data_IF_657632327126
#
_entry.id   IF_657632327126
#
_cell.length_a   1.000
_cell.length_b   1.000
_cell.length_c   1.000
_cell.angle_alpha   90.00
_cell.angle_beta   90.00
_cell.angle_gamma   90.00
#
_symmetry.space_group_name_H-M   'P 1'
#
loop_
_entity.id
_entity.type
_entity.pdbx_description
1 polymer ?
#
# COMPACT_ATOMS: atom_id res chain seq x y z
N UNK A 1 -18.44 61.36 13.14
CA UNK A 1 -18.79 59.74 13.26
C UNK A 1 -17.08 59.38 13.51
N UNK A 2 -16.09 59.18 14.19
CA UNK A 2 -14.89 58.72 14.75
C UNK A 2 -14.71 57.07 14.78
N UNK A 3 -14.51 56.46 13.67
CA UNK A 3 -14.80 54.84 13.48
C UNK A 3 -13.36 54.41 14.43
N UNK A 4 -13.91 54.11 15.83
CA UNK A 4 -12.65 53.54 16.36
C UNK A 4 -11.97 52.41 16.14
N UNK A 5 -10.82 52.33 15.71
CA UNK A 5 -9.92 51.93 15.16
C UNK A 5 -9.61 50.53 16.22
N UNK A 6 -9.28 50.97 17.55
CA UNK A 6 -9.01 49.96 18.29
C UNK A 6 -10.03 48.91 18.41
N UNK A 7 -11.45 48.71 17.95
CA UNK A 7 -12.79 48.13 18.27
C UNK A 7 -12.52 46.69 16.80
N UNK A 8 -11.63 47.34 15.69
CA UNK A 8 -11.43 46.81 14.92
C UNK A 8 -10.26 45.49 14.34
N UNK A 9 -9.35 46.07 15.38
CA UNK A 9 -7.94 45.31 15.48
C UNK A 9 -8.53 44.12 16.61
N UNK A 10 -8.73 44.64 17.68
CA UNK A 10 -9.23 43.68 18.58
C UNK A 10 -10.82 42.47 17.60
N UNK A 11 -11.44 43.00 16.91
CA UNK A 11 -12.14 41.83 16.63
C UNK A 11 -11.77 41.18 15.13
N UNK A 12 -10.67 41.80 14.23
CA UNK A 12 -9.65 40.85 13.19
C UNK A 12 -9.17 39.77 14.05
N UNK A 13 -8.47 40.61 15.07
CA UNK A 13 -7.58 39.45 15.96
C UNK A 13 -8.08 38.13 16.19
N UNK A 14 -9.69 38.13 17.03
CA UNK A 14 -10.37 37.47 17.19
C UNK A 14 -10.98 36.44 16.50
N UNK A 15 -11.28 37.27 14.83
CA UNK A 15 -11.34 36.37 13.80
C UNK A 15 -10.42 35.35 13.17
N UNK A 16 -9.29 35.66 13.33
CA UNK A 16 -8.02 35.21 12.66
C UNK A 16 -7.71 34.00 13.75
N UNK A 17 -7.59 34.39 15.35
CA UNK A 17 -7.46 33.19 15.92
C UNK A 17 -8.79 32.04 15.96
N UNK A 18 -10.38 32.51 15.62
CA UNK A 18 -11.01 31.49 15.37
C UNK A 18 -10.26 30.79 14.62
N UNK A 19 -10.16 31.12 13.29
CA UNK A 19 -9.66 30.81 11.90
C UNK A 19 -8.39 29.35 12.17
N UNK A 20 -7.62 30.13 12.76
CA UNK A 20 -6.23 29.45 13.38
C UNK A 20 -6.69 28.27 14.06
N UNK A 21 -7.48 28.12 14.96
CA UNK A 21 -8.29 27.08 15.44
C UNK A 21 -9.23 26.00 14.86
N UNK A 22 -9.83 26.71 14.03
CA UNK A 22 -10.55 25.91 13.30
C UNK A 22 -10.51 25.09 12.35
N UNK A 23 -8.58 25.60 11.80
CA UNK A 23 -7.67 24.73 10.93
C UNK A 23 -7.01 23.69 11.16
N UNK A 24 -6.87 23.90 12.74
CA UNK A 24 -5.89 23.16 13.41
C UNK A 24 -6.22 21.68 13.50
N UNK A 25 -7.90 22.00 14.30
CA UNK A 25 -8.78 21.19 14.63
C UNK A 25 -9.26 20.11 13.54
N UNK A 26 -8.87 20.30 12.33
CA UNK A 26 -9.39 19.77 11.40
C UNK A 26 -8.22 19.16 10.52
N UNK A 27 -6.79 19.06 10.71
CA UNK A 27 -5.84 18.69 10.33
C UNK A 27 -5.46 17.31 11.16
N UNK A 28 -5.94 17.30 13.03
CA UNK A 28 -4.93 15.98 13.84
C UNK A 28 -6.45 14.95 13.49
N UNK A 29 -7.98 15.39 13.06
CA UNK A 29 -8.77 14.31 12.54
C UNK A 29 -8.63 13.48 11.10
N UNK A 30 -7.68 13.83 10.45
CA UNK A 30 -7.14 13.12 8.75
C UNK A 30 -5.67 13.01 8.74
N UNK A 31 -5.26 12.22 10.17
CA UNK A 31 -4.30 11.37 10.22
C UNK A 31 -4.77 10.15 9.82
N UNK A 32 -4.36 9.69 8.41
CA UNK A 32 -4.99 8.30 7.83
C UNK A 32 -4.42 6.77 8.85
N UNK A 33 -5.65 6.56 9.20
CA UNK A 33 -5.52 5.41 10.26
C UNK A 33 -5.25 4.56 9.43
N UNK A 34 -4.15 3.79 9.41
CA UNK A 34 -3.26 3.01 8.23
C UNK A 34 -4.36 1.85 8.63
N UNK A 35 -4.86 1.37 8.19
CA UNK A 35 -5.52 0.29 8.52
C UNK A 35 -4.49 -0.95 7.99
N UNK A 36 -4.46 -1.60 9.19
CA UNK A 36 -3.66 -2.50 9.32
C UNK A 36 -4.12 -3.86 8.64
N UNK A 37 -3.47 -4.33 7.27
CA UNK A 37 -3.48 -5.04 6.47
C UNK A 37 -4.20 -6.39 7.17
N UNK A 38 -5.71 -6.67 6.58
CA UNK A 38 -5.82 -7.78 7.00
C UNK A 38 -5.21 -9.22 7.43
N UNK A 39 -5.08 -9.98 8.28
CA UNK A 39 -3.67 -11.11 8.04
C UNK A 39 -4.43 -12.16 6.69
N UNK A 40 -3.50 -12.19 5.70
CA UNK A 40 -3.89 -13.11 5.07
C UNK A 40 -4.02 -14.75 5.16
N UNK A 41 -4.81 -15.02 5.25
CA UNK A 41 -5.05 -16.54 5.07
C UNK A 41 -5.15 -17.57 3.88
N UNK A 42 -3.98 -18.28 3.84
CA UNK A 42 -4.04 -19.49 3.12
C UNK A 42 -4.28 -20.41 3.85
N UNK A 43 -5.22 -21.57 2.80
CA UNK A 43 -5.17 -23.07 2.93
C UNK A 43 -5.49 -23.77 2.03
N UNK A 44 -4.85 -24.76 1.68
CA UNK A 44 -4.79 -25.80 0.84
C UNK A 44 -6.31 -27.02 1.00
N UNK A 45 -6.99 -26.79 -0.31
CA UNK A 45 -8.21 -27.53 0.17
C UNK A 45 -8.85 -29.19 -0.96
N UNK A 46 -9.10 -29.74 -0.89
CA UNK A 46 -9.41 -30.25 -2.47
C UNK A 46 -10.82 -30.60 -2.88
N UNK A 47 -10.62 -29.94 -4.32
CA UNK A 47 -11.73 -29.32 -4.80
C UNK A 47 -11.80 -31.01 -6.11
N UNK A 48 -12.43 -31.28 -6.16
CA UNK A 48 -12.89 -32.38 -7.26
C UNK A 48 -11.71 -33.14 -7.44
N UNK A 49 -11.22 -33.69 -6.36
CA UNK A 49 -9.80 -35.13 -6.50
C UNK A 49 -8.42 -34.20 -6.49
N UNK A 50 -8.60 -32.82 -6.87
CA UNK A 50 -7.58 -32.04 -6.96
C UNK A 50 -7.08 -30.79 -5.65
N UNK A 51 -5.65 -30.87 -5.67
CA UNK A 51 -5.49 -30.48 -4.43
C UNK A 51 -5.63 -28.26 -5.65
N UNK A 52 -6.21 -27.48 -4.73
CA UNK A 52 -6.31 -25.82 -4.82
C UNK A 52 -6.56 -25.27 -3.29
N UNK A 53 -5.62 -23.77 -3.78
CA UNK A 53 -5.26 -23.03 -2.92
C UNK A 53 -6.62 -21.89 -2.36
N UNK A 54 -7.09 -21.83 -1.53
CA UNK A 54 -7.97 -20.83 -1.13
C UNK A 54 -7.18 -19.87 0.39
N UNK A 55 -7.41 -18.35 -0.82
CA UNK A 55 -7.09 -17.31 0.32
C UNK A 55 -8.12 -16.96 0.34
N UNK A 56 -8.54 -16.08 1.76
CA UNK A 56 -9.46 -15.95 2.20
C UNK A 56 -11.03 -16.25 2.23
N UNK A 57 -10.91 -17.63 2.17
CA UNK A 57 -11.80 -18.34 1.53
C UNK A 57 -12.48 -17.96 0.29
N UNK A 58 -11.55 -17.94 -0.61
CA UNK A 58 -11.75 -18.09 -2.07
C UNK A 58 -11.17 -18.57 -2.72
N UNK A 59 -11.57 -19.24 -3.70
CA UNK A 59 -10.52 -20.19 -4.69
C UNK A 59 -9.61 -19.36 -5.59
N UNK A 60 -8.39 -19.55 -5.35
CA UNK A 60 -7.44 -18.97 -5.92
C UNK A 60 -7.19 -19.55 -7.05
N UNK A 61 -7.28 -18.95 -9.04
CA UNK A 61 -6.82 -19.47 -9.51
C UNK A 61 -5.13 -19.61 -9.71
N UNK A 62 -4.69 -20.94 -9.98
CA UNK A 62 -2.80 -21.14 -9.82
C UNK A 62 -2.34 -20.57 -10.85
N UNK A 63 -2.44 -19.03 -10.70
CA UNK A 63 -1.94 -17.96 -11.82
C UNK A 63 -0.76 -17.82 -11.14
N UNK A 64 0.40 -17.70 -11.76
CA UNK A 64 1.91 -17.69 -11.13
C UNK A 64 2.24 -17.12 -11.74
N UNK A 65 3.00 -16.17 -11.67
CA UNK A 65 3.58 -14.99 -12.65
C UNK A 65 5.28 -14.96 -12.31
N UNK A 66 6.27 -16.12 -12.67
CA UNK A 66 7.32 -16.20 -12.53
C UNK A 66 8.20 -14.82 -13.54
N UNK A 67 9.48 -14.28 -12.18
CA UNK A 67 9.98 -12.93 -12.69
C UNK A 67 11.14 -13.93 -13.91
N UNK A 68 11.66 -13.35 -14.95
CA UNK A 68 12.51 -13.72 -15.86
C UNK A 68 13.74 -13.17 -14.70
N UNK A 69 14.61 -14.64 -15.43
CA UNK A 69 15.84 -14.61 -14.98
C UNK A 69 17.16 -13.89 -15.61
N UNK A 70 16.74 -13.20 -16.55
CA UNK A 70 17.58 -12.03 -17.58
C UNK A 70 17.92 -11.22 -16.50
N UNK A 71 19.26 -10.60 -16.99
CA UNK A 71 19.89 -9.40 -16.35
C UNK A 71 18.95 -7.82 -16.45
N UNK A 72 18.36 -7.37 -15.90
CA UNK A 72 17.68 -6.03 -16.04
C UNK A 72 16.48 -6.61 -15.79
N UNK A 73 15.58 -7.90 -15.46
CA UNK A 73 14.41 -8.45 -15.49
C UNK A 73 13.87 -8.96 -14.19
N UNK A 74 14.98 -8.61 -13.11
CA UNK A 74 14.87 -9.53 -12.04
C UNK A 74 14.52 -9.08 -11.04
N UNK A 75 14.95 -7.46 -10.58
CA UNK A 75 14.81 -7.21 -9.64
C UNK A 75 13.96 -5.92 -9.41
N UNK A 76 13.36 -5.76 -8.18
CA UNK A 76 12.53 -4.65 -8.09
C UNK A 76 12.77 -3.50 -8.21
N UNK A 77 14.09 -2.50 -8.37
CA UNK A 77 15.25 -1.51 -8.50
C UNK A 77 15.24 -1.42 -9.95
N UNK A 78 14.74 -2.09 -10.54
CA UNK A 78 15.31 -2.52 -12.50
C UNK A 78 13.73 -1.70 -12.62
N UNK A 79 13.77 -0.74 -13.74
CA UNK A 79 12.67 -0.24 -14.23
C UNK A 79 11.32 -1.03 -15.03
N UNK A 80 11.93 -2.24 -15.63
CA UNK A 80 11.31 -3.44 -16.35
C UNK A 80 10.49 -4.22 -15.64
N UNK A 81 11.19 -4.90 -14.88
CA UNK A 81 10.65 -5.87 -14.34
C UNK A 81 9.75 -4.90 -12.78
N UNK A 82 9.80 -3.52 -11.88
CA UNK A 82 8.91 -2.91 -11.48
C UNK A 82 7.62 -2.86 -12.44
N UNK A 83 7.77 -2.71 -13.88
CA UNK A 83 6.46 -1.77 -14.58
C UNK A 83 5.95 -3.81 -14.99
N UNK A 84 6.37 -4.33 -14.90
CA UNK A 84 5.83 -6.02 -15.59
C UNK A 84 4.91 -6.17 -13.94
N UNK A 85 5.74 -6.09 -13.10
CA UNK A 85 4.91 -6.52 -11.97
C UNK A 85 3.66 -5.64 -11.33
N UNK A 86 4.03 -4.17 -11.66
CA UNK A 86 3.19 -3.44 -11.50
C UNK A 86 1.56 -3.50 -12.67
N UNK A 87 2.00 -3.85 -13.99
CA UNK A 87 0.99 -4.11 -14.70
C UNK A 87 0.35 -6.00 -14.80
N UNK A 88 0.94 -6.54 -14.29
CA UNK A 88 0.10 -7.94 -13.85
C UNK A 88 -0.64 -7.98 -12.59
N UNK A 89 -0.33 -7.15 -11.56
CA UNK A 89 -0.56 -6.65 -9.92
C UNK A 89 -2.37 -5.98 -10.71
N UNK A 90 -1.97 -4.94 -11.38
CA UNK A 90 -3.14 -4.47 -12.40
C UNK A 90 -4.20 -5.17 -12.81
N UNK A 91 -3.95 -6.08 -13.53
CA UNK A 91 -4.57 -7.63 -14.36
C UNK A 91 -4.85 -8.90 -12.94
N UNK A 92 -4.39 -8.79 -11.89
CA UNK A 92 -5.03 -9.30 -10.60
C UNK A 92 -4.39 -10.43 -10.68
N UNK A 93 -3.09 -10.63 -10.98
CA UNK A 93 -2.47 -11.43 -10.71
C UNK A 93 -1.54 -11.03 -8.81
N UNK A 94 -1.50 -12.01 -8.15
CA UNK A 94 -1.26 -12.14 -6.77
C UNK A 94 0.27 -13.12 -6.36
N UNK A 95 -0.20 -13.52 -7.01
CA UNK A 95 1.29 -14.97 -6.80
C UNK A 95 1.89 -14.69 -7.92
N UNK A 96 3.99 -14.71 -7.28
CA UNK A 96 4.53 -14.46 -8.13
C UNK A 96 5.53 -15.44 -7.43
N UNK A 97 6.59 -15.98 -8.74
CA UNK A 97 7.85 -17.25 -8.33
C UNK A 97 8.87 -15.96 -8.83
N UNK A 98 9.89 -16.26 -7.54
CA UNK A 98 11.01 -15.54 -7.69
C UNK A 98 11.72 -17.17 -7.48
N UNK A 99 13.08 -17.08 -8.33
CA UNK A 99 14.09 -18.03 -7.98
C UNK A 99 15.00 -17.05 -6.95
N UNK A 100 15.52 -17.84 -6.28
CA UNK A 100 16.84 -18.05 -5.37
C UNK A 100 18.06 -18.67 -5.47
N UNK A 101 19.18 -17.85 -6.14
CA UNK A 101 20.17 -18.81 -6.10
C UNK A 101 20.64 -19.51 -5.48
N UNK A 102 20.86 -20.83 -5.20
CA UNK A 102 21.71 -21.69 -4.18
C UNK A 102 22.52 -21.01 -3.27
N UNK A 103 23.25 -20.22 -4.21
CA UNK A 103 24.83 -20.07 -3.33
C UNK A 103 24.45 -18.52 -3.10
N UNK A 104 22.76 -17.87 -2.89
CA UNK A 104 22.55 -16.27 -2.30
C UNK A 104 21.49 -17.16 -0.56
N UNK A 105 21.16 -18.41 -1.02
CA UNK A 105 20.70 -19.38 0.78
C UNK A 105 21.51 -19.85 1.31
N UNK A 106 22.91 -20.56 0.22
CA UNK A 106 23.99 -21.12 1.27
C UNK A 106 24.73 -20.43 2.57
N UNK A 107 24.41 -20.73 3.68
CA UNK A 107 25.26 -19.46 4.69
C UNK A 107 26.70 -20.46 5.15
N UNK A 108 26.64 -21.67 4.79
CA UNK A 108 27.95 -22.66 5.05
C UNK A 108 29.31 -22.18 4.51
N UNK A 109 30.51 -21.58 4.75
CA UNK A 109 31.39 -20.90 3.85
C UNK A 109 32.00 -22.44 2.86
#
# INVERSE_FOLDING_TARGET
MKCDITLKRRLCLLLLAVIVTAVFSASLAAAPFRDVAKPVEARIVQLEGRPAIMINNHLAPPQIYALSTDVGLRWTWEEAPRYCLELFARQGLRLFQVDVWLDQMWTAP
#
